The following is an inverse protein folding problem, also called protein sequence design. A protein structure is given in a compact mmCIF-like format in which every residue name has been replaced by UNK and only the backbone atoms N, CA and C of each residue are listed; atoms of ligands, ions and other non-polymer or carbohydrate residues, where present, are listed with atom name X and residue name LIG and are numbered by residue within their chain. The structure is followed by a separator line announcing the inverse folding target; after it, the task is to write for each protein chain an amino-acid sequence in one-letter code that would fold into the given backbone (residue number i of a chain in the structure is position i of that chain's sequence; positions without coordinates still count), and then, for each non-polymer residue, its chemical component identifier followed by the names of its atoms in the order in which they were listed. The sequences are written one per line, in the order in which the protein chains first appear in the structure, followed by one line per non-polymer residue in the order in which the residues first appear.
data_IF_178525153081
#
_entry.id   IF_178525153081
#
_cell.length_a   1.000
_cell.length_b   1.000
_cell.length_c   1.000
_cell.angle_alpha   90.00
_cell.angle_beta   90.00
_cell.angle_gamma   90.00
#
_symmetry.space_group_name_H-M   'P 1'
#
loop_
_entity.id
_entity.type
_entity.pdbx_description
1 polymer ?
#
# COMPACT_ATOMS: atom_id res chain seq x y z
N UNK A 1 -47.26 -37.40 1.87
CA UNK A 1 -48.19 -37.34 3.90
C UNK A 1 -46.88 -37.69 4.92
N UNK A 2 -46.78 -36.34 5.57
CA UNK A 2 -46.27 -36.98 7.03
C UNK A 2 -44.85 -36.28 6.89
N UNK A 3 -45.33 -35.03 7.83
CA UNK A 3 -44.46 -33.53 8.42
C UNK A 3 -44.64 -34.34 10.01
N UNK A 4 -43.12 -34.17 10.91
CA UNK A 4 -43.35 -34.65 11.96
C UNK A 4 -42.45 -33.17 12.66
N UNK A 5 -42.99 -32.49 13.32
CA UNK A 5 -42.75 -31.00 13.69
C UNK A 5 -42.65 -31.75 14.93
N UNK A 6 -41.31 -31.37 15.78
CA UNK A 6 -41.60 -31.30 17.43
C UNK A 6 -40.97 -30.14 17.93
N UNK A 7 -41.49 -29.20 18.70
CA UNK A 7 -41.42 -28.00 19.02
C UNK A 7 -41.85 -28.30 20.62
N UNK A 8 -41.36 -27.69 21.77
CA UNK A 8 -41.36 -27.30 23.41
C UNK A 8 -39.97 -28.33 24.10
N UNK A 9 -39.79 -28.06 25.20
CA UNK A 9 -40.02 -26.27 26.18
C UNK A 9 -39.05 -25.95 26.45
N UNK A 10 -39.17 -24.81 27.09
CA UNK A 10 -38.06 -23.91 27.42
C UNK A 10 -38.33 -24.24 29.55
N UNK A 11 -37.09 -24.48 30.26
CA UNK A 11 -37.54 -23.72 31.27
C UNK A 11 -36.17 -22.86 31.77
N UNK A 12 -36.90 -21.49 32.17
CA UNK A 12 -36.23 -20.13 32.61
C UNK A 12 -36.12 -20.14 33.89
N UNK A 13 -35.08 -20.40 34.63
CA UNK A 13 -34.96 -19.76 36.16
C UNK A 13 -34.43 -18.31 36.34
N UNK A 14 -35.36 -17.30 36.83
CA UNK A 14 -35.02 -15.57 36.26
C UNK A 14 -34.20 -15.02 38.15
N UNK A 15 -34.10 -13.97 37.82
CA UNK A 15 -34.38 -12.97 38.93
C UNK A 15 -32.89 -13.34 39.90
N UNK A 16 -32.46 -12.30 40.23
CA UNK A 16 -31.93 -10.79 40.23
C UNK A 16 -30.64 -10.08 41.16
N UNK A 17 -30.15 -9.05 40.50
CA UNK A 17 -30.06 -7.92 41.26
C UNK A 17 -29.35 -6.44 40.42
N UNK A 18 -29.83 -5.52 40.32
CA UNK A 18 -29.13 -4.63 40.29
C UNK A 18 -29.25 -3.72 41.50
N UNK A 19 -27.83 -3.06 41.94
CA UNK A 19 -27.77 -1.49 41.91
C UNK A 19 -25.98 -1.30 42.22
N UNK A 20 -25.35 -0.29 42.09
CA UNK A 20 -24.70 0.52 42.24
C UNK A 20 -24.21 1.05 43.95
N UNK A 21 -22.60 0.68 43.67
CA UNK A 21 -21.74 1.96 44.34
C UNK A 21 -21.21 1.40 45.55
N UNK A 22 -19.74 2.00 45.64
CA UNK A 22 -18.85 2.33 45.90
C UNK A 22 -19.22 3.29 47.42
N UNK A 23 -18.09 3.03 48.70
CA UNK A 23 -18.36 4.15 49.54
C UNK A 23 -16.92 4.36 50.04
N UNK A 24 -16.62 5.35 50.54
CA UNK A 24 -15.68 6.09 51.49
C UNK A 24 -14.50 6.52 50.56
N UNK A 25 -14.35 8.20 50.76
CA UNK A 25 -14.50 9.02 51.73
C UNK A 25 -14.56 10.57 51.49
N UNK A 26 -15.24 11.17 52.07
CA UNK A 26 -15.36 12.92 52.11
C UNK A 26 -13.83 13.82 52.53
N UNK A 27 -13.78 14.67 52.65
CA UNK A 27 -14.64 16.50 52.68
C UNK A 27 -13.72 17.28 51.79
N UNK A 28 -14.78 17.98 50.99
CA UNK A 28 -14.74 19.59 51.40
C UNK A 28 -13.55 20.55 50.86
N UNK A 29 -13.55 21.10 49.38
CA UNK A 29 -13.02 23.02 49.64
C UNK A 29 -11.62 23.24 49.82
N UNK A 30 -11.28 24.25 48.46
CA UNK A 30 -11.13 25.61 48.61
C UNK A 30 -10.64 26.19 47.26
N UNK A 31 -11.26 27.24 46.76
CA UNK A 31 -10.99 28.06 45.60
C UNK A 31 -9.58 28.35 44.60
N UNK A 32 -9.24 28.68 43.65
CA UNK A 32 -8.31 28.59 42.51
C UNK A 32 -7.34 29.50 42.04
N UNK A 33 -6.19 28.80 41.44
CA UNK A 33 -5.37 29.50 41.20
C UNK A 33 -4.81 28.78 39.55
N UNK A 34 -4.29 29.93 38.99
CA UNK A 34 -4.32 29.76 37.17
C UNK A 34 -2.70 29.40 36.86
N UNK A 35 -2.70 28.33 36.26
CA UNK A 35 -1.40 27.35 35.63
C UNK A 35 -1.31 26.90 34.61
N UNK A 36 -1.32 27.71 33.62
CA UNK A 36 -0.28 27.79 32.32
C UNK A 36 -0.84 27.11 31.24
N UNK A 37 -1.56 27.12 30.22
CA UNK A 37 -1.62 26.26 28.92
C UNK A 37 -0.21 26.39 28.75
N UNK A 38 0.26 24.82 28.52
CA UNK A 38 1.09 24.50 27.85
C UNK A 38 0.88 24.61 26.23
N UNK A 39 1.14 25.49 25.11
CA UNK A 39 0.52 25.25 24.06
C UNK A 39 1.43 23.33 23.19
N UNK A 40 0.36 22.04 23.41
CA UNK A 40 0.76 21.04 22.50
C UNK A 40 1.17 21.59 21.00
N UNK A 41 2.33 21.29 20.68
CA UNK A 41 3.15 21.60 19.57
C UNK A 41 2.36 20.12 18.56
N UNK A 42 1.80 21.29 17.88
CA UNK A 42 1.15 20.70 16.75
C UNK A 42 2.09 20.75 15.72
N UNK A 43 2.99 19.76 15.67
CA UNK A 43 3.74 19.20 14.41
C UNK A 43 2.73 19.38 13.37
N UNK A 44 2.63 20.41 12.91
CA UNK A 44 1.89 20.13 11.31
C UNK A 44 3.32 19.91 10.54
N UNK A 45 2.11 19.31 9.78
CA UNK A 45 3.04 18.03 9.02
C UNK A 45 3.10 19.25 7.80
N UNK A 46 4.73 19.67 7.60
CA UNK A 46 4.83 20.63 6.42
C UNK A 46 4.37 19.51 5.03
N UNK A 47 3.15 20.13 4.10
CA UNK A 47 3.14 19.83 3.07
C UNK A 47 4.11 19.38 2.10
N UNK A 48 4.75 18.49 2.13
CA UNK A 48 5.67 17.60 1.21
C UNK A 48 5.32 18.05 -0.44
N UNK A 49 6.08 18.89 -1.29
CA UNK A 49 5.92 18.87 -2.58
C UNK A 49 6.40 17.67 -3.05
N UNK A 50 5.95 17.42 -4.35
CA UNK A 50 6.55 15.80 -5.43
C UNK A 50 7.49 16.24 -5.54
N UNK A 51 8.57 17.41 -6.21
CA UNK A 51 9.72 17.59 -6.06
C UNK A 51 10.22 17.29 -5.18
N UNK A 52 10.09 17.44 -3.60
CA UNK A 52 10.48 17.67 -2.82
C UNK A 52 10.97 15.91 -2.18
N UNK A 53 9.46 15.70 -2.35
CA UNK A 53 9.79 13.73 -2.07
C UNK A 53 10.77 12.89 -2.98
N UNK A 54 10.70 13.54 -4.08
CA UNK A 54 11.84 12.87 -5.17
C UNK A 54 13.43 13.12 -4.44
N UNK A 55 13.74 14.28 -4.18
CA UNK A 55 14.46 14.62 -4.03
C UNK A 55 16.06 13.67 -3.51
N UNK A 56 15.54 12.86 -2.86
CA UNK A 56 16.78 12.23 -2.56
C UNK A 56 16.47 10.41 -2.82
N UNK A 57 15.88 10.62 -3.94
CA UNK A 57 15.56 9.52 -4.74
C UNK A 57 16.62 9.01 -5.81
N UNK A 58 17.53 7.75 -5.64
CA UNK A 58 18.40 7.55 -6.81
C UNK A 58 18.05 7.19 -7.93
N UNK A 59 18.76 7.40 -9.17
CA UNK A 59 18.61 6.93 -10.49
C UNK A 59 19.01 5.78 -10.16
N UNK A 60 18.17 5.03 -11.40
CA UNK A 60 18.93 3.23 -12.03
C UNK A 60 19.10 3.42 -13.30
N UNK A 61 20.29 2.85 -14.00
CA UNK A 61 20.61 2.73 -15.38
C UNK A 61 19.91 1.85 -15.81
N UNK A 62 19.46 2.37 -17.35
CA UNK A 62 18.84 1.10 -17.91
C UNK A 62 19.80 -0.01 -18.97
N UNK A 63 19.50 -0.78 -19.45
CA UNK A 63 18.35 -1.86 -18.86
C UNK A 63 18.38 -2.00 -17.52
N UNK A 64 17.58 -2.00 -16.53
CA UNK A 64 17.37 -2.32 -15.74
C UNK A 64 16.72 -3.69 -14.87
N UNK A 65 17.26 -4.43 -14.45
CA UNK A 65 16.45 -5.75 -13.65
C UNK A 65 15.41 -5.27 -11.83
N UNK A 66 14.48 -5.05 -12.42
CA UNK A 66 13.80 -5.28 -11.34
C UNK A 66 13.21 -6.59 -10.72
N UNK A 67 13.91 -7.25 -10.01
CA UNK A 67 13.33 -8.36 -9.13
C UNK A 67 13.57 -8.20 -7.75
N UNK A 68 12.98 -7.59 -7.12
CA UNK A 68 12.41 -6.84 -5.74
C UNK A 68 11.58 -8.18 -5.11
N UNK A 69 11.66 -8.72 -4.23
CA UNK A 69 11.23 -9.28 -3.41
C UNK A 69 11.79 -9.63 -1.74
N UNK A 70 10.66 -10.15 -0.97
CA UNK A 70 10.84 -10.10 0.31
C UNK A 70 12.34 -10.88 0.97
N UNK A 71 13.02 -11.48 0.25
CA UNK A 71 14.60 -12.19 0.63
C UNK A 71 15.58 -10.54 0.15
N UNK A 72 15.10 -9.74 -0.97
CA UNK A 72 16.08 -8.90 -1.07
C UNK A 72 15.87 -7.52 -0.89
N UNK A 73 14.70 -7.03 -0.30
CA UNK A 73 14.48 -5.88 0.38
C UNK A 73 13.84 -5.37 1.78
N UNK A 74 14.52 -4.68 2.44
CA UNK A 74 14.17 -4.10 3.88
C UNK A 74 14.48 -3.04 3.76
N UNK A 75 13.84 -2.16 3.25
CA UNK A 75 13.54 -0.85 3.45
C UNK A 75 12.44 -0.36 4.12
N UNK A 76 12.24 0.20 5.08
CA UNK A 76 11.28 0.53 5.89
C UNK A 76 10.88 2.17 6.03
N UNK A 77 11.73 3.30 4.95
CA UNK A 77 11.35 4.38 5.33
C UNK A 77 9.63 4.15 4.06
N UNK A 78 8.85 4.09 5.11
CA UNK A 78 7.10 4.09 4.61
C UNK A 78 6.61 5.39 4.23
N UNK A 79 5.86 5.42 3.61
CA UNK A 79 5.69 6.67 2.90
C UNK A 79 4.28 7.43 3.92
N UNK A 80 3.99 8.50 3.83
CA UNK A 80 2.31 8.81 4.47
C UNK A 80 1.38 8.61 4.00
N UNK A 81 0.32 9.02 4.00
CA UNK A 81 -1.05 8.37 3.36
C UNK A 81 -0.54 9.58 2.32
N UNK A 82 -0.67 10.95 2.79
CA UNK A 82 -0.39 12.10 2.19
C UNK A 82 0.47 11.79 0.83
N UNK A 83 2.14 11.44 1.20
CA UNK A 83 2.74 11.19 0.31
C UNK A 83 2.42 10.32 -0.51
N UNK A 84 2.08 9.45 -0.33
CA UNK A 84 1.03 8.20 -1.24
C UNK A 84 0.02 8.57 -2.32
N UNK A 85 -0.98 9.45 -1.15
CA UNK A 85 -2.31 10.35 -2.67
C UNK A 85 -1.19 11.14 -2.95
N UNK A 86 -0.34 12.08 -3.11
CA UNK A 86 0.71 12.92 -3.80
C UNK A 86 1.11 11.78 -4.82
N UNK A 87 1.74 11.10 -4.45
CA UNK A 87 1.92 9.83 -5.86
C UNK A 87 0.41 9.29 -6.48
N UNK A 88 -0.40 9.83 -6.13
CA UNK A 88 -1.31 9.82 -6.90
C UNK A 88 -1.37 8.15 -6.76
N UNK A 89 -0.74 7.05 -5.38
CA UNK A 89 -1.66 6.04 -5.52
C UNK A 89 -3.08 5.50 -5.04
N UNK A 90 -3.85 6.26 -4.55
CA UNK A 90 -5.14 6.16 -4.68
C UNK A 90 -5.67 5.61 -5.75
N UNK A 91 -5.28 6.26 -7.03
CA UNK A 91 -5.98 5.90 -8.52
C UNK A 91 -5.56 4.71 -9.06
N UNK A 92 -4.41 3.79 -8.45
CA UNK A 92 -4.05 2.39 -8.65
C UNK A 92 -4.55 1.27 -7.53
N UNK A 93 -5.23 1.63 -6.17
CA UNK A 93 -5.28 1.26 -5.04
C UNK A 93 -6.29 2.18 -5.05
N UNK A 94 -7.73 1.86 -5.22
CA UNK A 94 -8.80 2.41 -4.95
C UNK A 94 -8.85 2.12 -3.60
N UNK A 95 -8.58 0.75 -2.96
CA UNK A 95 -9.48 0.31 -1.43
C UNK A 95 -8.17 1.17 -0.67
N UNK A 96 -7.12 1.95 -0.71
CA UNK A 96 -6.36 2.38 0.72
C UNK A 96 -6.89 3.15 1.40
N UNK A 97 -7.87 3.48 1.19
CA UNK A 97 -8.93 4.08 2.53
C UNK A 97 -9.81 3.24 2.79
N UNK A 98 -10.17 2.49 1.99
CA UNK A 98 -11.08 1.53 2.60
C UNK A 98 -10.85 0.48 4.16
N UNK A 99 -11.87 0.46 5.51
CA UNK A 99 -11.58 -0.01 6.54
C UNK A 99 -11.14 -1.48 6.44
N UNK A 100 -9.74 -1.77 7.02
CA UNK A 100 -9.30 -3.37 7.00
C UNK A 100 -8.30 -3.62 5.97
N UNK A 101 -7.85 -2.27 5.20
CA UNK A 101 -7.18 -2.57 4.25
C UNK A 101 -5.32 -1.88 4.31
N UNK A 102 -4.66 -2.76 4.42
CA UNK A 102 -3.58 -2.04 5.04
C UNK A 102 -2.66 -2.08 3.93
N UNK A 103 -2.16 -0.77 3.32
CA UNK A 103 -1.11 0.00 2.56
C UNK A 103 -0.04 0.41 2.97
N UNK A 104 1.07 -0.35 2.74
CA UNK A 104 2.03 0.45 2.54
C UNK A 104 3.25 0.61 1.68
N UNK A 105 4.10 1.81 1.63
CA UNK A 105 4.55 1.91 0.34
C UNK A 105 5.70 2.29 0.55
N UNK A 106 6.87 1.95 -0.35
CA UNK A 106 8.14 2.47 -0.37
C UNK A 106 8.36 3.38 -1.11
N UNK A 107 9.12 4.92 -1.55
CA UNK A 107 9.46 5.32 -3.00
C UNK A 107 11.33 4.79 -3.39
N UNK A 108 11.14 4.15 -4.04
CA UNK A 108 12.45 3.04 -3.91
C UNK A 108 13.34 3.78 -5.32
N UNK A 109 13.22 4.10 -6.46
CA UNK A 109 14.52 4.46 -7.29
C UNK A 109 13.40 5.25 -7.84
N UNK A 110 14.15 5.75 -9.11
CA UNK A 110 13.97 6.53 -10.52
C UNK A 110 14.32 5.30 -11.55
N UNK A 111 13.55 5.55 -13.33
CA UNK A 111 14.35 5.43 -14.10
C UNK A 111 14.23 6.42 -14.88
N UNK A 112 15.46 6.41 -15.58
CA UNK A 112 15.59 7.41 -16.97
C UNK A 112 14.99 7.47 -17.78
N UNK A 113 13.87 6.82 -18.30
CA UNK A 113 13.42 6.58 -19.56
C UNK A 113 13.08 7.62 -20.78
N UNK A 114 12.69 8.98 -19.98
CA UNK A 114 12.43 9.81 -20.94
C UNK A 114 12.58 11.44 -20.38
N UNK A 115 12.11 12.20 -21.09
CA UNK A 115 12.48 13.88 -20.49
C UNK A 115 11.05 14.45 -20.77
N UNK A 116 10.34 13.27 -21.12
CA UNK A 116 8.31 14.00 -21.40
C UNK A 116 8.02 13.30 -20.12
N UNK A 117 8.51 12.64 -19.12
CA UNK A 117 8.04 12.12 -18.51
C UNK A 117 9.07 11.80 -17.53
N UNK A 118 8.20 11.35 -15.97
CA UNK A 118 9.36 11.07 -14.90
C UNK A 118 8.33 9.76 -14.96
N UNK A 119 9.75 9.20 -14.66
CA UNK A 119 9.56 7.35 -14.06
C UNK A 119 9.65 6.91 -12.88
N UNK A 120 8.60 6.66 -11.83
CA UNK A 120 9.21 6.07 -10.63
C UNK A 120 9.16 4.73 -10.44
N UNK A 121 9.92 3.83 -9.43
CA UNK A 121 9.35 2.36 -8.62
C UNK A 121 8.65 2.45 -7.54
N UNK A 122 7.73 2.50 -7.01
CA UNK A 122 7.33 2.62 -5.74
C UNK A 122 7.38 1.29 -4.95
N UNK A 123 7.49 0.34 -4.20
CA UNK A 123 7.69 -0.69 -3.36
C UNK A 123 5.89 -0.96 -3.12
N UNK A 124 5.62 -1.15 -2.87
CA UNK A 124 3.91 -1.31 -2.23
C UNK A 124 3.88 -2.64 -1.90
N UNK A 125 3.49 -2.84 -0.08
CA UNK A 125 3.08 -4.56 0.41
C UNK A 125 1.44 -4.00 0.66
N UNK A 126 1.12 -4.89 0.55
CA UNK A 126 -0.77 -5.48 0.43
C UNK A 126 -0.87 -6.64 1.36
N UNK A 127 -1.27 -5.82 2.48
CA UNK A 127 -0.67 -6.14 4.06
C UNK A 127 0.56 -7.12 4.52
N UNK A 128 0.63 -8.01 4.73
CA UNK A 128 1.39 -8.85 5.36
C UNK A 128 2.56 -9.85 4.68
N UNK A 129 1.66 -10.40 3.58
CA UNK A 129 2.09 -11.43 2.56
C UNK A 129 2.28 -11.11 1.17
N UNK A 130 1.90 -10.36 0.49
CA UNK A 130 2.36 -9.82 -0.96
C UNK A 130 2.88 -8.48 -0.60
N UNK A 131 4.03 -8.33 -1.54
CA UNK A 131 4.70 -7.09 -2.03
C UNK A 131 4.57 -6.97 -3.63
N UNK A 132 4.37 -5.75 -3.93
CA UNK A 132 5.10 -5.68 -5.53
C UNK A 132 5.86 -4.10 -5.94
N UNK A 133 6.72 -4.40 -7.13
CA UNK A 133 7.35 -2.82 -7.18
C UNK A 133 6.24 -2.57 -8.48
N UNK A 134 5.79 -1.25 -8.02
CA UNK A 134 5.48 -0.93 -9.23
C UNK A 134 5.77 0.82 -9.97
N UNK A 135 5.87 0.25 -11.26
CA UNK A 135 6.28 1.44 -12.04
C UNK A 135 5.10 2.28 -12.12
N UNK A 136 5.50 3.41 -12.13
CA UNK A 136 4.66 4.39 -12.69
C UNK A 136 5.19 5.49 -13.46
N UNK A 137 4.54 6.06 -14.23
CA UNK A 137 4.48 7.28 -15.13
C UNK A 137 3.68 8.45 -15.12
N UNK A 138 4.79 9.87 -14.68
CA UNK A 138 4.03 10.96 -14.89
C UNK A 138 4.81 11.74 -15.67
N UNK A 139 3.40 12.25 -15.77
CA UNK A 139 3.86 14.00 -17.10
C UNK A 139 4.54 15.17 -16.35
N UNK A 140 4.63 15.85 -17.01
CA UNK A 140 5.44 17.05 -16.84
C UNK A 140 4.79 18.10 -15.81
N UNK A 141 3.22 17.74 -15.51
CA UNK A 141 2.60 18.39 -14.51
C UNK A 141 1.98 17.57 -13.47
N UNK A 142 2.77 16.36 -13.06
CA UNK A 142 2.89 15.18 -12.08
C UNK A 142 1.58 14.36 -12.11
N UNK A 143 0.80 14.67 -13.49
CA UNK A 143 -0.23 13.51 -13.37
C UNK A 143 -0.24 12.05 -13.76
N UNK A 144 -0.27 11.28 -13.20
CA UNK A 144 -0.63 9.73 -13.30
C UNK A 144 -0.63 9.74 -15.06
N UNK A 145 0.09 9.48 -15.98
CA UNK A 145 0.02 8.87 -16.98
C UNK A 145 -0.21 7.11 -17.27
N UNK A 146 0.73 6.42 -16.74
CA UNK A 146 0.18 4.88 -16.93
C UNK A 146 0.68 4.30 -15.56
N UNK A 147 0.96 3.23 -15.22
CA UNK A 147 1.66 2.34 -14.55
C UNK A 147 1.42 0.94 -14.17
N UNK A 148 2.73 -0.08 -14.26
CA UNK A 148 2.63 -1.23 -14.22
C UNK A 148 3.37 -2.12 -12.92
N UNK A 149 3.03 -3.27 -12.61
CA UNK A 149 3.72 -4.43 -11.69
C UNK A 149 5.00 -4.79 -12.54
N UNK A 150 5.80 -4.67 -12.15
CA UNK A 150 7.07 -4.95 -12.65
C UNK A 150 7.90 -5.90 -11.89
N UNK A 151 8.02 -6.29 -10.83
CA UNK A 151 7.97 -7.16 -9.78
C UNK A 151 6.79 -7.40 -8.74
N UNK A 152 6.70 -8.81 -7.89
CA UNK A 152 5.69 -9.23 -7.02
C UNK A 152 6.27 -10.55 -6.51
N UNK A 153 5.85 -10.78 -4.96
CA UNK A 153 6.22 -11.82 -4.36
C UNK A 153 5.24 -11.88 -3.48
N UNK A 154 4.74 -13.32 -3.21
CA UNK A 154 3.84 -13.62 -2.73
C UNK A 154 4.44 -14.40 -1.65
N UNK A 155 3.91 -14.43 0.00
CA UNK A 155 5.10 -15.12 0.61
C UNK A 155 3.51 -16.09 2.02
N UNK A 156 2.99 -16.15 1.57
CA UNK A 156 1.60 -16.94 1.98
C UNK A 156 1.58 -18.08 2.02
N UNK A 157 1.36 -18.05 0.70
CA UNK A 157 1.95 -19.60 0.08
C UNK A 157 2.82 -20.07 -0.80
N UNK A 158 3.65 -19.44 -1.25
CA UNK A 158 4.80 -19.02 -2.25
C UNK A 158 4.79 -19.60 -3.31
N UNK A 159 3.34 -19.13 -4.12
CA UNK A 159 2.95 -19.31 -5.67
C UNK A 159 3.51 -18.42 -6.16
N UNK A 160 3.59 -17.33 -5.84
CA UNK A 160 3.70 -16.56 -7.39
C UNK A 160 5.17 -15.45 -7.12
N UNK A 161 5.38 -15.46 -8.11
CA UNK A 161 6.22 -14.51 -8.10
C UNK A 161 6.21 -13.47 -9.76
N UNK A 162 6.96 -12.22 -9.83
CA UNK A 162 7.57 -11.64 -11.32
C UNK A 162 8.67 -10.72 -10.72
N UNK A 163 9.05 -10.55 -12.06
CA UNK A 163 10.42 -9.84 -12.16
C UNK A 163 10.46 -9.72 -13.79
N UNK A 164 11.42 -8.29 -14.46
CA UNK A 164 11.18 -7.85 -15.05
C UNK A 164 12.78 -7.26 -15.48
N UNK A 165 12.54 -7.10 -16.52
CA UNK A 165 13.54 -6.39 -17.71
C UNK A 165 13.00 -5.08 -18.36
N UNK A 166 13.39 -3.96 -17.86
CA UNK A 166 13.00 -2.75 -17.97
C UNK A 166 14.11 -1.77 -18.82
N UNK A 167 13.64 -1.98 -20.23
CA UNK A 167 14.73 -1.18 -21.32
C UNK A 167 14.17 0.28 -21.55
N UNK A 168 14.69 0.59 -22.34
CA UNK A 168 14.32 2.36 -23.06
C UNK A 168 12.80 2.69 -23.47
N UNK A 169 12.35 1.45 -24.15
CA UNK A 169 11.38 1.41 -25.31
C UNK A 169 10.25 0.47 -25.08
N UNK A 170 10.91 -0.98 -24.46
CA UNK A 170 10.54 -2.46 -23.50
C UNK A 170 10.33 -2.24 -22.38
N UNK A 171 9.25 -3.51 -21.93
CA UNK A 171 9.67 -3.75 -20.42
C UNK A 171 9.29 -5.43 -20.66
N UNK A 172 10.01 -6.21 -20.87
CA UNK A 172 9.81 -7.72 -20.63
C UNK A 172 9.28 -8.38 -18.99
N UNK A 173 8.15 -8.54 -18.86
CA UNK A 173 7.95 -8.94 -17.11
C UNK A 173 7.58 -10.65 -17.40
N UNK A 174 8.14 -11.64 -16.31
CA UNK A 174 7.96 -12.89 -16.35
C UNK A 174 7.16 -12.93 -15.24
N UNK A 175 5.82 -13.80 -15.41
CA UNK A 175 5.08 -14.18 -14.20
C UNK A 175 5.42 -15.48 -14.10
N UNK A 176 5.45 -16.59 -13.02
CA UNK A 176 6.25 -17.35 -12.17
C UNK A 176 5.00 -17.47 -11.16
N UNK A 177 4.25 -18.91 -11.62
CA UNK A 177 2.90 -19.45 -10.73
C UNK A 177 4.10 -21.01 -10.54
N UNK A 178 4.02 -21.55 -9.18
CA UNK A 178 3.96 -22.44 -8.83
C UNK A 178 3.05 -23.25 -8.14
N UNK A 179 2.04 -23.99 -9.08
CA UNK A 179 0.68 -24.76 -8.76
C UNK A 179 1.45 -26.41 -8.70
N UNK A 180 0.37 -27.20 -9.14
CA UNK A 180 0.99 -28.82 -9.66
C UNK A 180 2.32 -28.58 -10.31
N UNK A 181 2.28 -28.15 -11.17
CA UNK A 181 3.47 -27.57 -12.25
C UNK A 181 4.03 -25.65 -12.52
N UNK A 182 5.42 -25.60 -12.60
CA UNK A 182 5.78 -24.55 -12.48
C UNK A 182 5.44 -23.39 -13.97
N UNK A 183 4.65 -22.62 -13.74
CA UNK A 183 4.04 -22.22 -14.98
C UNK A 183 5.08 -20.96 -15.25
N UNK A 184 5.23 -20.08 -16.38
CA UNK A 184 6.07 -19.20 -16.84
C UNK A 184 5.04 -18.38 -18.19
N UNK A 185 5.05 -17.49 -17.90
CA UNK A 185 4.60 -16.12 -18.26
C UNK A 185 5.41 -15.28 -18.73
N UNK A 186 5.55 -14.86 -20.11
CA UNK A 186 6.63 -13.59 -20.57
C UNK A 186 5.66 -12.66 -21.42
N UNK A 187 5.37 -11.23 -20.73
CA UNK A 187 4.72 -10.21 -21.36
C UNK A 187 5.44 -9.21 -22.02
N UNK A 188 5.23 -8.99 -22.78
CA UNK A 188 6.21 -7.39 -23.01
C UNK A 188 5.45 -6.22 -23.58
N UNK A 189 5.70 -5.19 -23.28
CA UNK A 189 5.20 -3.70 -23.23
C UNK A 189 6.08 -2.55 -23.80
N UNK A 190 5.01 -1.71 -24.72
CA UNK A 190 5.88 -0.98 -25.37
C UNK A 190 5.52 0.26 -24.59
N UNK A 191 7.06 1.07 -24.21
CA UNK A 191 6.14 2.40 -23.81
C UNK A 191 6.36 3.10 -25.18
N UNK A 192 5.65 4.39 -25.20
CA UNK A 192 5.24 5.27 -26.02
C UNK A 192 6.46 6.50 -25.84
N UNK A 193 6.55 7.28 -26.52
CA UNK A 193 6.70 8.72 -26.32
C UNK A 193 5.87 9.60 -25.47
N UNK A 194 5.07 9.28 -24.64
CA UNK A 194 4.06 10.26 -23.71
C UNK A 194 4.07 8.93 -22.23
N UNK A 195 4.97 7.96 -22.25
CA UNK A 195 5.12 7.78 -21.39
C UNK A 195 3.44 6.52 -21.00
N UNK A 196 2.85 6.05 -21.74
CA UNK A 196 2.07 4.99 -21.98
C UNK A 196 2.74 3.84 -22.12
N UNK A 197 2.13 2.49 -20.96
CA UNK A 197 2.80 1.31 -21.45
C UNK A 197 1.47 0.40 -22.41
N UNK A 198 2.19 -0.07 -23.13
CA UNK A 198 1.10 -0.73 -23.70
C UNK A 198 1.71 -2.19 -24.19
N UNK A 199 0.61 -3.58 -23.70
CA UNK A 199 0.84 -4.89 -24.00
C UNK A 199 1.08 -4.86 -25.32
N UNK A 200 2.10 -6.05 -25.74
CA UNK A 200 2.37 -6.80 -27.41
C UNK A 200 1.51 -7.74 -27.45
N UNK A 201 0.46 -7.35 -28.38
CA UNK A 201 -0.35 -8.79 -28.39
C UNK A 201 0.35 -9.22 -29.14
N UNK A 202 0.02 -10.63 -28.81
CA UNK A 202 0.79 -12.27 -28.98
C UNK A 202 -0.38 -12.59 -30.15
#
# INVERSE_FOLDING_TARGET
MKRFLLCFCILWSACSQVAEKNTKQASEQTEPSPEKLEPSSQNETQATSFQQLLSNVSSQKLPYTDSTNFDNFNKEDYLTKEQMRLLQLHKIYPEMDKEGFTLKAVLSYRLDLSVEYTTLVVIVFKGDHEMESQLINYDTQEQLIDHLTISYDEIAEGWSRKESLVGKEKITVTDILWMEEKQVEITEYLLDTKGNINPVKS
#
